data_IF_289133058068
#
_entry.id   IF_289133058068
#
_cell.length_a   1.000
_cell.length_b   1.000
_cell.length_c   1.000
_cell.angle_alpha   90.00
_cell.angle_beta   90.00
_cell.angle_gamma   90.00
#
_symmetry.space_group_name_H-M   'P 1'
#
loop_
_entity.id
_entity.type
_entity.pdbx_description
1 polymer ?
#
# COMPACT_ATOMS: atom_id res chain seq x y z
N UNK A 1 -34.01 15.87 -33.00
CA UNK A 1 -32.31 16.45 -32.42
C UNK A 1 -32.17 15.15 -32.34
N UNK A 2 -30.92 14.24 -32.75
CA UNK A 2 -30.46 12.75 -32.58
C UNK A 2 -29.34 13.60 -31.41
N UNK A 3 -29.51 13.01 -30.37
CA UNK A 3 -28.11 13.62 -29.84
C UNK A 3 -27.06 12.49 -29.95
N UNK A 4 -26.21 12.59 -30.49
CA UNK A 4 -24.83 12.50 -30.92
C UNK A 4 -24.17 11.47 -29.46
N UNK A 5 -24.96 10.46 -29.19
CA UNK A 5 -23.72 9.93 -27.57
C UNK A 5 -22.05 9.83 -28.36
N UNK A 6 -21.25 10.58 -27.96
CA UNK A 6 -19.46 10.52 -27.97
C UNK A 6 -19.31 9.23 -27.33
N UNK A 7 -19.14 8.39 -28.12
CA UNK A 7 -18.90 6.79 -27.73
C UNK A 7 -16.96 7.15 -27.01
N UNK A 8 -17.18 7.33 -26.03
CA UNK A 8 -15.76 6.91 -25.19
C UNK A 8 -15.06 5.96 -25.40
N UNK A 9 -13.89 5.58 -25.61
CA UNK A 9 -13.78 4.29 -25.79
C UNK A 9 -13.07 3.76 -23.86
N UNK A 10 -12.81 2.81 -23.53
CA UNK A 10 -12.79 2.29 -22.13
C UNK A 10 -11.39 3.15 -21.48
N UNK A 11 -10.46 3.22 -21.92
CA UNK A 11 -9.48 4.32 -21.28
C UNK A 11 -9.59 5.61 -21.08
N UNK A 12 -10.73 6.30 -21.92
CA UNK A 12 -11.01 7.67 -21.66
C UNK A 12 -12.28 7.20 -20.47
N UNK A 13 -12.76 6.65 -20.73
CA UNK A 13 -13.48 6.19 -19.29
C UNK A 13 -12.91 6.30 -17.92
N UNK A 14 -12.13 5.08 -18.01
CA UNK A 14 -10.72 5.06 -17.09
C UNK A 14 -9.95 6.73 -16.23
N UNK A 15 -9.68 7.43 -17.72
CA UNK A 15 -9.07 8.68 -17.36
C UNK A 15 -9.79 9.78 -16.85
N UNK A 16 -11.15 9.78 -17.01
CA UNK A 16 -12.20 10.55 -16.64
C UNK A 16 -12.50 10.36 -15.31
N UNK A 17 -12.35 9.00 -14.90
CA UNK A 17 -12.85 9.02 -13.39
C UNK A 17 -11.49 8.97 -12.08
N UNK A 18 -10.06 8.78 -13.06
CA UNK A 18 -8.60 8.66 -11.96
C UNK A 18 -8.60 9.21 -10.84
N UNK A 19 -9.24 11.05 -10.79
CA UNK A 19 -8.93 12.08 -9.20
C UNK A 19 -10.14 11.55 -8.70
N UNK A 20 -11.47 10.74 -9.36
CA UNK A 20 -12.27 10.72 -8.00
C UNK A 20 -11.80 9.32 -7.36
N UNK A 21 -11.61 8.54 -8.19
CA UNK A 21 -11.19 6.92 -7.49
C UNK A 21 -10.38 7.15 -7.06
N UNK A 22 -8.96 7.77 -7.59
CA UNK A 22 -7.66 7.58 -6.57
C UNK A 22 -7.70 8.74 -4.58
N UNK A 23 -8.79 9.36 -4.67
CA UNK A 23 -9.19 10.43 -3.86
C UNK A 23 -10.05 9.34 -2.79
N UNK A 24 -11.52 8.89 -3.25
CA UNK A 24 -12.05 7.55 -2.34
C UNK A 24 -11.45 6.46 -2.14
N UNK A 25 -10.27 5.87 -2.73
CA UNK A 25 -9.30 5.08 -2.09
C UNK A 25 -8.68 5.15 -1.20
N UNK A 26 -7.73 6.60 -0.90
CA UNK A 26 -6.96 7.38 -0.51
C UNK A 26 -7.92 7.24 1.25
N UNK A 27 -9.26 7.82 0.86
CA UNK A 27 -10.02 8.27 1.82
C UNK A 27 -10.78 6.89 2.53
N UNK A 28 -10.92 5.78 1.68
CA UNK A 28 -11.01 4.24 2.19
C UNK A 28 -9.36 4.11 3.14
N UNK A 29 -8.96 4.02 2.95
CA UNK A 29 -7.36 3.39 3.45
C UNK A 29 -7.16 4.00 4.52
N UNK A 30 -7.24 5.57 4.68
CA UNK A 30 -6.98 5.98 5.96
C UNK A 30 -7.94 5.70 6.90
N UNK A 31 -9.46 5.33 6.59
CA UNK A 31 -10.50 4.86 7.09
C UNK A 31 -10.46 3.60 8.01
N UNK A 32 -9.44 2.90 7.65
CA UNK A 32 -8.30 1.41 7.99
C UNK A 32 -7.81 1.91 8.85
N UNK A 33 -7.39 3.01 9.55
CA UNK A 33 -6.10 3.12 10.47
C UNK A 33 -6.38 3.06 12.16
N UNK A 34 -6.14 3.53 12.73
CA UNK A 34 -7.50 3.70 14.46
C UNK A 34 -7.23 4.88 14.15
N UNK A 35 -8.55 5.25 15.38
CA UNK A 35 -9.10 6.61 15.85
C UNK A 35 -7.79 7.82 15.58
N UNK A 36 -6.90 6.93 16.39
CA UNK A 36 -5.94 8.15 17.20
C UNK A 36 -5.28 8.71 16.15
N UNK A 37 -5.25 8.20 14.90
CA UNK A 37 -3.76 7.90 13.59
C UNK A 37 -5.10 8.91 12.82
N UNK A 38 -6.31 8.64 12.47
CA UNK A 38 -6.96 8.96 11.08
C UNK A 38 -7.23 10.89 10.96
N UNK A 39 -7.08 11.22 12.28
CA UNK A 39 -7.38 12.79 12.60
C UNK A 39 -6.25 13.91 11.77
N UNK A 40 -4.82 12.94 12.29
CA UNK A 40 -4.07 13.47 11.68
C UNK A 40 -3.24 13.46 10.17
N UNK A 41 -3.64 11.94 9.44
CA UNK A 41 -3.42 11.74 8.55
C UNK A 41 -4.25 12.64 7.34
N UNK A 42 -6.03 13.01 7.56
CA UNK A 42 -6.32 13.76 7.04
C UNK A 42 -6.57 15.41 7.01
N UNK A 43 -5.45 16.15 7.79
CA UNK A 43 -5.56 17.61 8.51
C UNK A 43 -4.62 18.19 7.71
N UNK A 44 -3.23 17.78 7.25
CA UNK A 44 -1.87 17.93 7.22
C UNK A 44 -1.69 17.39 5.49
N UNK A 45 -1.40 18.41 4.56
CA UNK A 45 -1.02 18.11 3.39
C UNK A 45 0.55 18.43 3.16
N UNK A 46 1.35 18.79 4.28
CA UNK A 46 2.70 18.74 4.17
C UNK A 46 3.37 17.49 4.20
N UNK A 47 4.32 16.95 3.17
CA UNK A 47 4.83 15.65 2.78
C UNK A 47 5.96 15.26 3.86
N UNK A 48 6.52 16.23 4.60
CA UNK A 48 7.13 16.15 5.75
C UNK A 48 6.52 16.07 6.96
N UNK A 49 5.58 16.64 7.24
CA UNK A 49 4.45 16.28 8.82
C UNK A 49 3.64 15.06 8.44
N UNK A 50 3.64 14.37 6.98
CA UNK A 50 2.49 13.48 6.77
C UNK A 50 2.75 12.37 6.00
N UNK A 51 4.04 11.37 6.92
CA UNK A 51 4.75 10.20 4.92
C UNK A 51 3.52 9.76 4.70
N UNK A 52 2.76 9.11 5.58
CA UNK A 52 2.16 7.84 5.51
C UNK A 52 0.69 8.59 4.20
N UNK A 53 0.22 9.87 4.42
CA UNK A 53 -0.77 10.22 3.43
C UNK A 53 -0.05 10.53 2.00
N UNK A 54 1.48 10.74 2.32
CA UNK A 54 2.19 11.16 1.29
C UNK A 54 2.41 9.71 0.43
N UNK A 55 2.70 8.61 1.11
CA UNK A 55 2.77 7.20 0.15
C UNK A 55 1.66 6.95 0.05
N UNK A 56 0.37 7.29 0.51
CA UNK A 56 -0.59 6.11 0.20
C UNK A 56 -1.57 7.20 -0.99
N UNK A 57 -1.47 8.52 -0.99
CA UNK A 57 -1.37 9.23 -2.45
C UNK A 57 -0.99 8.87 -3.56
N UNK A 58 0.49 8.47 -3.10
CA UNK A 58 1.46 8.15 -4.74
C UNK A 58 0.93 6.40 -4.52
N UNK A 59 0.62 5.57 -4.20
CA UNK A 59 0.64 4.27 -4.32
C UNK A 59 -0.97 4.36 -4.99
N UNK A 60 -2.00 5.06 -3.97
CA UNK A 60 -3.21 5.24 -4.81
C UNK A 60 -3.33 5.56 -6.30
N UNK A 61 -2.91 6.39 -6.19
CA UNK A 61 -2.23 7.08 -8.08
C UNK A 61 -1.91 5.64 -9.06
N UNK A 62 -0.69 5.34 -8.85
CA UNK A 62 0.11 4.50 -9.47
C UNK A 62 -0.82 3.26 -9.44
N UNK A 63 -1.42 2.55 -8.40
CA UNK A 63 -1.71 1.49 -8.60
C UNK A 63 -3.52 1.51 -9.27
N UNK A 64 -3.79 2.79 -8.86
CA UNK A 64 -5.08 3.17 -10.04
C UNK A 64 -4.55 3.42 -11.95
N UNK A 65 -3.32 3.77 -11.80
CA UNK A 65 -3.12 3.34 -13.22
C UNK A 65 -2.84 2.09 -14.00
N UNK A 66 -2.06 1.49 -13.04
CA UNK A 66 -1.46 0.11 -13.78
C UNK A 66 -2.87 -0.74 -14.07
N UNK A 67 -3.89 -0.33 -13.21
CA UNK A 67 -5.38 -1.17 -13.14
C UNK A 67 -6.15 -0.53 -14.51
N UNK A 68 -5.84 0.86 -14.79
CA UNK A 68 -6.37 1.03 -15.71
C UNK A 68 -5.79 0.55 -17.10
N UNK A 69 -4.29 0.19 -16.88
CA UNK A 69 -4.13 -0.25 -17.90
C UNK A 69 -2.99 0.77 -18.81
N UNK A 70 -2.83 2.02 -17.82
CA UNK A 70 -1.59 3.06 -18.39
C UNK A 70 -0.70 2.48 -18.63
N UNK A 71 0.37 3.12 -19.60
CA UNK A 71 2.02 2.75 -19.73
C UNK A 71 2.41 3.74 -18.76
N UNK A 72 2.55 2.53 -17.49
CA UNK A 72 3.46 2.60 -16.49
C UNK A 72 4.65 1.84 -15.86
N UNK A 73 5.69 2.61 -16.09
CA UNK A 73 7.02 1.71 -15.71
C UNK A 73 7.07 0.54 -14.22
N UNK A 74 7.26 -0.62 -14.42
CA UNK A 74 7.03 -1.81 -13.88
C UNK A 74 7.69 -1.52 -12.34
N UNK A 75 8.97 -1.03 -12.58
CA UNK A 75 9.79 -0.46 -11.85
C UNK A 75 9.12 0.54 -10.95
N UNK A 76 8.13 1.74 -11.50
CA UNK A 76 7.59 2.74 -10.84
C UNK A 76 6.21 1.88 -9.76
N UNK A 77 5.67 0.95 -10.44
CA UNK A 77 4.52 0.83 -9.65
C UNK A 77 4.87 0.04 -9.01
N UNK A 78 5.93 -0.98 -8.88
CA UNK A 78 6.46 -1.97 -7.67
C UNK A 78 7.26 -1.36 -6.46
N UNK A 79 8.33 -0.29 -6.79
CA UNK A 79 8.55 0.68 -5.92
C UNK A 79 7.06 1.51 -4.94
N UNK A 80 6.28 2.14 -5.56
CA UNK A 80 5.64 3.06 -4.69
C UNK A 80 4.66 1.88 -3.90
N UNK A 81 4.45 0.73 -4.61
CA UNK A 81 3.46 -0.22 -3.64
C UNK A 81 4.63 -0.90 -2.60
N UNK A 82 5.73 -0.77 -2.65
CA UNK A 82 7.09 -1.44 -1.96
C UNK A 82 7.07 -0.42 -0.76
N UNK A 83 7.10 0.87 -0.75
CA UNK A 83 7.14 1.93 0.20
C UNK A 83 5.56 1.69 0.82
N UNK A 84 4.39 1.47 0.22
CA UNK A 84 3.02 1.61 0.75
C UNK A 84 2.94 0.29 1.69
N UNK A 85 3.29 -0.84 1.38
CA UNK A 85 3.22 -2.55 1.94
C UNK A 85 3.97 -1.98 3.10
N UNK A 86 5.42 -2.27 3.15
CA UNK A 86 6.31 -2.03 4.07
C UNK A 86 5.71 -0.97 4.99
N UNK A 87 5.20 0.20 5.30
CA UNK A 87 4.55 0.90 5.96
C UNK A 87 3.37 0.25 6.46
N UNK A 88 2.59 -0.38 5.72
CA UNK A 88 2.05 -1.12 6.69
C UNK A 88 1.81 -2.49 7.09
N UNK A 89 3.96 -3.28 6.73
CA UNK A 89 4.04 -4.50 7.42
C UNK A 89 5.13 -4.17 8.67
N UNK A 90 4.84 -3.22 8.58
CA UNK A 90 5.79 -2.67 9.89
C UNK A 90 4.71 -2.16 11.32
N UNK A 91 3.02 -1.96 10.78
CA UNK A 91 2.23 -1.54 11.82
C UNK A 91 1.89 -3.12 12.54
N UNK A 92 0.94 -2.80 13.56
CA UNK A 92 0.27 -3.78 14.08
C UNK A 92 -1.06 -4.46 13.80
N UNK A 93 -1.30 -4.92 12.11
CA UNK A 93 -2.10 -5.28 11.37
C UNK A 93 -1.82 -7.25 11.30
N UNK A 94 -3.17 -7.29 11.09
CA UNK A 94 -2.71 -8.67 10.55
C UNK A 94 -2.19 -8.41 9.08
N UNK A 95 -1.91 -9.82 8.35
CA UNK A 95 -1.62 -9.84 6.83
C UNK A 95 -2.61 -9.48 6.01
N UNK A 96 -3.71 -10.11 6.37
CA UNK A 96 -5.21 -9.76 5.73
C UNK A 96 -5.90 -7.76 5.92
N UNK A 97 -5.32 -7.40 6.86
CA UNK A 97 -5.74 -6.02 7.23
C UNK A 97 -4.76 -4.91 6.53
N UNK A 98 -3.56 -5.90 6.64
CA UNK A 98 -2.64 -4.76 5.62
C UNK A 98 -2.58 -4.77 4.47
N UNK A 99 -3.23 -5.95 3.76
CA UNK A 99 -3.17 -5.96 2.31
C UNK A 99 -4.90 -5.83 1.72
N UNK A 100 -5.60 -6.32 2.91
CA UNK A 100 -7.23 -5.90 2.44
C UNK A 100 -7.64 -4.57 2.04
N UNK A 101 -6.92 -3.50 1.91
CA UNK A 101 -7.04 -2.14 1.16
C UNK A 101 -7.00 -2.44 0.00
N UNK A 102 -6.20 -2.76 -0.65
CA UNK A 102 -6.00 -3.17 -2.23
C UNK A 102 -7.19 -3.42 -3.17
N UNK A 103 -8.13 -4.10 -2.20
CA UNK A 103 -9.87 -4.68 -2.17
C UNK A 103 -10.58 -3.72 -2.46
N UNK A 104 -10.62 -2.23 -1.48
CA UNK A 104 -11.13 -1.60 -1.28
C UNK A 104 -11.61 -0.66 -2.93
N UNK A 105 -10.25 -0.91 -4.02
CA UNK A 105 -10.72 -0.42 -5.26
C UNK A 105 -12.13 -0.96 -6.23
N UNK A 106 -11.90 -2.70 -5.34
CA UNK A 106 -13.17 -2.83 -6.71
C UNK A 106 -14.62 -2.51 -6.40
N UNK A 107 -15.01 -1.91 -5.16
CA UNK A 107 -16.43 -1.09 -4.85
C UNK A 107 -16.34 0.02 -5.70
N UNK A 108 -15.07 0.51 -5.63
CA UNK A 108 -15.16 2.15 -6.13
C UNK A 108 -15.35 1.74 -7.73
N UNK A 109 -14.28 1.09 -8.25
CA UNK A 109 -14.34 0.83 -10.12
C UNK A 109 -16.01 0.17 -9.94
N UNK A 110 -16.73 -0.86 -9.59
CA UNK A 110 -18.32 -1.38 -9.72
C UNK A 110 -18.74 0.20 -9.89
N UNK A 111 -18.54 1.06 -8.69
CA UNK A 111 -19.65 1.90 -8.74
C UNK A 111 -19.36 3.00 -9.53
N UNK A 112 -18.32 3.68 -9.79
CA UNK A 112 -17.69 4.43 -10.90
C UNK A 112 -17.31 4.46 -12.46
N UNK A 113 -16.86 2.92 -12.69
CA UNK A 113 -16.87 2.88 -13.74
C UNK A 113 -17.61 2.19 -15.16
N UNK A 114 -17.68 0.46 -14.17
CA UNK A 114 -18.61 -0.53 -14.59
C UNK A 114 -19.99 -0.02 -15.22
N UNK A 115 -20.70 1.15 -14.70
CA UNK A 115 -22.27 1.51 -15.70
C UNK A 115 -22.01 1.99 -16.52
N UNK A 116 -20.55 2.85 -17.30
CA UNK A 116 -20.24 3.66 -18.35
C UNK A 116 -19.83 2.48 -19.13
N UNK A 117 -18.75 1.83 -18.71
CA UNK A 117 -18.22 0.59 -19.67
C UNK A 117 -19.52 -0.11 -19.84
N UNK A 118 -20.28 -0.73 -18.95
CA UNK A 118 -21.34 -1.70 -20.04
C UNK A 118 -22.32 -0.69 -20.79
N UNK A 119 -22.70 0.66 -20.64
CA UNK A 119 -23.00 1.04 -21.36
C UNK A 119 -22.27 1.18 -23.43
N UNK A 120 -20.88 1.36 -22.93
CA UNK A 120 -20.24 1.05 -24.13
C UNK A 120 -20.03 0.08 -24.52
N UNK A 121 -20.69 -1.14 -24.04
CA UNK A 121 -20.24 -2.62 -24.25
C UNK A 121 -18.81 -2.69 -24.08
N UNK A 122 -17.89 -2.59 -23.23
CA UNK A 122 -16.32 -2.36 -23.08
C UNK A 122 -16.72 -3.18 -21.44
N UNK A 123 -17.29 -4.19 -21.57
CA UNK A 123 -17.41 -4.88 -20.12
C UNK A 123 -16.19 -5.59 -19.89
N UNK A 124 -15.72 -6.42 -21.15
CA UNK A 124 -13.90 -6.88 -21.31
C UNK A 124 -12.76 -5.78 -20.34
N UNK A 125 -13.01 -4.78 -20.96
CA UNK A 125 -11.80 -3.95 -20.21
C UNK A 125 -12.34 -3.56 -18.73
N UNK A 126 -13.17 -3.98 -17.95
CA UNK A 126 -13.62 -3.96 -16.82
C UNK A 126 -13.10 -4.84 -16.31
N UNK A 127 -13.48 -6.33 -16.53
CA UNK A 127 -13.09 -7.56 -16.40
C UNK A 127 -11.06 -7.56 -16.20
N UNK A 128 -10.59 -7.24 -17.65
CA UNK A 128 -9.63 -7.11 -17.45
C UNK A 128 -8.86 -5.77 -16.40
N UNK A 129 -9.25 -5.10 -15.77
CA UNK A 129 -9.00 -4.04 -14.86
C UNK A 129 -9.00 -5.04 -13.52
N UNK A 130 -10.06 -5.69 -13.24
CA UNK A 130 -10.30 -6.11 -11.83
C UNK A 130 -9.22 -7.50 -11.89
N UNK A 131 -8.81 -8.09 -13.09
CA UNK A 131 -8.02 -8.90 -13.06
C UNK A 131 -6.58 -8.20 -12.53
N UNK A 132 -6.28 -7.17 -13.27
CA UNK A 132 -4.78 -6.81 -12.88
C UNK A 132 -4.46 -6.15 -11.30
N UNK A 133 -5.83 -5.42 -10.80
CA UNK A 133 -5.94 -5.09 -9.16
C UNK A 133 -5.52 -6.77 -8.44
N UNK A 134 -5.80 -8.00 -8.99
CA UNK A 134 -5.63 -9.09 -8.01
C UNK A 134 -4.53 -9.53 -8.36
N UNK A 135 -3.61 -9.33 -9.57
CA UNK A 135 -1.82 -9.38 -9.69
C UNK A 135 -1.23 -8.44 -9.06
N UNK A 136 -2.01 -7.31 -9.01
CA UNK A 136 -1.14 -6.27 -8.34
C UNK A 136 -1.40 -6.86 -6.38
N UNK A 137 -2.27 -7.01 -6.29
CA UNK A 137 -2.10 -7.62 -4.78
C UNK A 137 -1.64 -8.67 -4.51
N UNK A 138 -1.16 -9.65 -5.20
CA UNK A 138 -0.37 -10.83 -5.38
C UNK A 138 1.13 -9.99 -5.15
N UNK A 139 1.13 -9.26 -6.14
CA UNK A 139 2.45 -8.53 -5.68
C UNK A 139 2.98 -8.10 -4.23
N UNK A 140 1.84 -7.04 -3.57
CA UNK A 140 1.80 -6.37 -2.54
C UNK A 140 1.64 -7.69 -1.52
N UNK A 141 1.19 -8.91 -1.63
CA UNK A 141 1.67 -9.96 -0.60
C UNK A 141 2.85 -10.49 -1.02
N UNK A 142 3.85 -10.62 -2.15
CA UNK A 142 4.79 -11.08 -2.02
C UNK A 142 6.20 -10.04 -1.32
N UNK A 143 5.87 -8.95 -1.33
CA UNK A 143 6.44 -7.57 -0.85
C UNK A 143 6.16 -7.85 0.89
N UNK A 144 5.15 -7.72 1.32
CA UNK A 144 4.71 -7.99 2.75
C UNK A 144 5.36 -8.53 3.55
N UNK A 145 5.21 -9.78 2.65
CA UNK A 145 5.87 -11.35 3.02
C UNK A 145 7.39 -11.22 3.34
N UNK A 146 7.78 -10.47 2.64
CA UNK A 146 9.60 -9.99 2.50
C UNK A 146 9.73 -9.32 3.95
N UNK A 147 9.20 -8.02 4.14
CA UNK A 147 9.01 -7.46 4.57
C UNK A 147 9.06 -7.87 6.24
N UNK A 148 7.73 -8.47 6.16
CA UNK A 148 7.55 -9.44 7.69
C UNK A 148 9.06 -10.32 7.68
N UNK A 149 9.44 -11.04 6.88
CA UNK A 149 10.39 -11.71 7.40
C UNK A 149 11.78 -10.89 7.86
N UNK A 150 11.92 -9.91 7.07
CA UNK A 150 13.33 -9.15 7.42
C UNK A 150 13.40 -8.53 8.42
N UNK A 151 11.73 -7.71 9.15
CA UNK A 151 11.37 -8.00 10.53
C UNK A 151 11.83 -8.67 11.12
N UNK A 152 11.24 -9.90 11.25
CA UNK A 152 11.86 -11.54 12.34
C UNK A 152 13.02 -11.41 12.20
N UNK A 153 14.02 -11.45 11.21
CA UNK A 153 15.08 -11.99 11.29
C UNK A 153 16.13 -10.51 11.68
N UNK A 154 15.21 -9.17 12.07
CA UNK A 154 16.34 -8.29 12.43
C UNK A 154 15.88 -8.10 14.02
N UNK A 155 14.50 -8.67 14.72
CA UNK A 155 13.99 -8.62 15.98
C UNK A 155 15.02 -9.96 16.02
N UNK A 156 15.40 -10.98 15.58
CA UNK A 156 15.92 -12.58 16.23
C UNK A 156 17.55 -12.19 16.45
N UNK A 157 17.89 -11.36 15.50
CA UNK A 157 19.58 -10.47 15.35
C UNK A 157 19.70 -9.65 16.55
N UNK A 158 18.79 -8.60 17.06
CA UNK A 158 18.55 -7.80 18.22
C UNK A 158 18.42 -8.75 19.63
N UNK A 159 18.01 -9.48 19.67
CA UNK A 159 17.96 -10.53 20.83
C UNK A 159 18.81 -11.18 21.17
N UNK A 160 19.54 -11.76 20.02
CA UNK A 160 20.98 -12.41 20.56
C UNK A 160 21.76 -11.36 20.78
N UNK A 161 22.28 -10.02 19.90
CA UNK A 161 23.20 -9.06 20.37
C UNK A 161 23.02 -8.69 21.45
N UNK A 162 21.90 -8.73 22.49
CA UNK A 162 21.21 -7.89 23.90
C UNK A 162 22.18 -9.40 24.86
N UNK A 163 21.31 -10.42 24.73
CA UNK A 163 22.37 -12.00 25.31
C UNK A 163 23.63 -11.91 25.51
N UNK A 164 24.06 -11.55 24.14
CA UNK A 164 25.99 -11.72 24.15
C UNK A 164 26.42 -10.75 24.92
N UNK A 165 26.16 -9.25 24.56
CA UNK A 165 26.26 -8.07 25.27
C UNK A 165 26.29 -8.63 27.35
N UNK A 166 24.69 -9.13 27.36
CA UNK A 166 24.62 -9.29 29.23
C UNK A 166 25.55 -10.72 29.16
N UNK A 167 26.25 -11.62 29.15
CA UNK A 167 27.00 -12.72 29.10
C UNK A 167 28.46 -11.92 29.21
N UNK A 168 28.85 -11.23 27.80
CA UNK A 168 29.86 -10.59 28.36
C UNK A 168 30.05 -9.86 29.92
N UNK A 169 28.93 -8.87 30.33
CA UNK A 169 28.42 -8.16 31.54
C UNK A 169 29.11 -8.75 32.48
N UNK A 170 28.56 -10.66 32.93
CA UNK A 170 28.49 -11.33 33.95
C UNK A 170 29.69 -11.81 34.01
N UNK A 171 30.55 -12.24 33.12
CA UNK A 171 31.72 -12.49 32.75
C UNK A 171 32.81 -11.70 33.21
N UNK A 172 32.55 -10.39 32.93
CA UNK A 172 33.51 -9.15 33.65
C UNK A 172 32.90 -8.69 35.04
N UNK A 173 31.85 -9.40 35.54
CA UNK A 173 31.89 -9.12 37.18
C UNK A 173 32.09 -10.50 37.76
N UNK A 174 32.41 -11.55 37.35
CA UNK A 174 32.72 -12.71 37.57
C UNK A 174 34.18 -12.47 37.84
N UNK A 175 34.91 -11.81 36.85
CA UNK A 175 36.14 -11.76 36.90
C UNK A 175 36.99 -10.83 37.69
N UNK A 176 36.03 -10.29 38.32
CA UNK A 176 36.34 -9.16 39.58
C UNK A 176 38.00 -8.16 39.09
N UNK A 177 37.85 -6.89 40.07
CA UNK A 177 38.88 -6.05 39.92
C UNK A 177 40.49 -7.36 40.74
N UNK A 178 40.72 -7.96 39.15
CA UNK A 178 42.25 -9.08 39.80
C UNK A 178 43.28 -8.28 39.33
N UNK A 179 43.35 -6.99 39.73
CA UNK A 179 44.61 -6.18 39.48
C UNK A 179 44.94 -4.98 40.08
N UNK A 180 44.41 -5.03 41.12
CA UNK A 180 45.19 -3.91 42.01
C UNK A 180 45.71 -3.94 42.98
N UNK A 181 46.87 -4.33 43.26
CA UNK A 181 48.32 -4.53 44.17
C UNK A 181 49.48 -4.72 43.61
#
# INVERSE_FOLDING_TARGET
MAVWLEFMNAQEIFRSRKNDVVRLWTEAVYSTYPFETTGFLRTKQDAFGNPVANMTKEAAGTLYDAVAGEEVEVATVKNALERFVKLRAVQTFTPSQGLGVFYLMKPLLRERILPELAEQGELDAYLTAESRLDSLALLAFDIYTAARETLAESRIKEIRNQYAQLARWAQTLEEGPSGAR
#
